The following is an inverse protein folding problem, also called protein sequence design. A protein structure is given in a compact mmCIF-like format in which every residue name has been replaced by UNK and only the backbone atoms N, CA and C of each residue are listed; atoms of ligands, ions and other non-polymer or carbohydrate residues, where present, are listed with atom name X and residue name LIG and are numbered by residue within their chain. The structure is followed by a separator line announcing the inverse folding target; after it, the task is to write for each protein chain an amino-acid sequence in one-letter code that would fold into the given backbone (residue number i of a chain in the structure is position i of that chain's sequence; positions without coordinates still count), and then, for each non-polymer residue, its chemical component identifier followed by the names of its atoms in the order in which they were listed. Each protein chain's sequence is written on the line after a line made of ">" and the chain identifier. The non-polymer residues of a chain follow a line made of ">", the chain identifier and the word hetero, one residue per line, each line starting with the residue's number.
data_IF_389287436057
#
_entry.id   IF_389287436057
#
_cell.length_a   1.000
_cell.length_b   1.000
_cell.length_c   1.000
_cell.angle_alpha   90.00
_cell.angle_beta   90.00
_cell.angle_gamma   90.00
#
_symmetry.space_group_name_H-M   'P 1'
#
loop_
_entity.id
_entity.type
_entity.pdbx_description
1 polymer ?
#
# COMPACT_ATOMS: atom_id res chain seq x y z
N UNK A 1 -17.20 -31.34 17.84
CA UNK A 1 -18.68 -31.27 17.18
C UNK A 1 -18.45 -31.28 15.65
N UNK A 2 -18.85 -31.70 14.44
CA UNK A 2 -18.20 -32.49 13.40
C UNK A 2 -18.85 -31.28 12.26
N UNK A 3 -17.67 -30.51 11.77
CA UNK A 3 -18.02 -29.47 10.26
C UNK A 3 -18.05 -30.55 8.99
N UNK A 4 -19.17 -30.56 8.48
CA UNK A 4 -18.95 -31.15 7.27
C UNK A 4 -18.61 -30.53 6.32
N UNK A 5 -17.83 -31.77 6.11
CA UNK A 5 -17.09 -31.21 4.08
C UNK A 5 -18.11 -30.96 3.32
N UNK A 6 -18.17 -30.06 2.44
CA UNK A 6 -19.48 -29.69 1.49
C UNK A 6 -18.68 -29.72 -0.04
N UNK A 7 -18.33 -31.23 -0.29
CA UNK A 7 -17.70 -31.75 -1.85
C UNK A 7 -18.81 -30.68 -2.56
N UNK A 8 -18.72 -29.66 -3.71
CA UNK A 8 -19.42 -29.24 -4.85
C UNK A 8 -18.55 -30.19 -6.11
N UNK A 9 -19.96 -31.40 -6.80
CA UNK A 9 -19.42 -31.91 -7.65
C UNK A 9 -19.82 -30.73 -8.83
N UNK A 10 -18.20 -31.26 -9.76
CA UNK A 10 -18.39 -29.88 -11.07
C UNK A 10 -18.84 -31.59 -12.30
N UNK A 11 -20.03 -31.13 -13.05
CA UNK A 11 -20.78 -32.05 -13.62
C UNK A 11 -19.72 -32.08 -15.39
N UNK A 12 -19.11 -33.08 -15.57
CA UNK A 12 -18.18 -33.06 -16.90
C UNK A 12 -19.77 -33.43 -18.11
N UNK A 13 -20.05 -32.13 -18.88
CA UNK A 13 -21.02 -32.78 -19.58
C UNK A 13 -20.22 -32.99 -20.99
N UNK A 14 -19.80 -34.61 -21.53
CA UNK A 14 -19.01 -35.28 -22.99
C UNK A 14 -20.16 -34.89 -23.73
N UNK A 15 -19.98 -34.27 -24.86
CA UNK A 15 -20.42 -34.32 -26.03
C UNK A 15 -19.62 -35.01 -26.86
N UNK A 16 -20.51 -35.97 -27.05
CA UNK A 16 -19.82 -37.26 -28.21
C UNK A 16 -20.84 -37.17 -29.40
N UNK A 17 -20.16 -36.45 -30.18
CA UNK A 17 -20.79 -36.28 -32.08
C UNK A 17 -19.66 -38.13 -33.06
N UNK A 18 -20.24 -38.80 -33.06
CA UNK A 18 -20.30 -39.44 -34.24
C UNK A 18 -19.06 -39.26 -35.42
N UNK A 19 -19.47 -41.03 -35.74
CA UNK A 19 -18.18 -41.21 -36.80
C UNK A 19 -18.39 -40.71 -38.40
N UNK A 20 -17.62 -40.86 -38.86
CA UNK A 20 -17.25 -40.37 -40.78
C UNK A 20 -15.91 -41.43 -41.05
N UNK A 21 -16.53 -43.16 -41.08
CA UNK A 21 -15.21 -43.39 -42.15
C UNK A 21 -15.02 -42.98 -42.90
N UNK A 22 -14.12 -42.41 -43.89
CA UNK A 22 -13.55 -42.90 -44.95
C UNK A 22 -11.76 -43.00 -44.90
N UNK A 23 -10.94 -43.97 -45.27
CA UNK A 23 -9.87 -44.76 -45.83
C UNK A 23 -9.34 -44.08 -47.12
N UNK A 24 -8.35 -43.10 -47.09
CA UNK A 24 -7.10 -43.65 -48.39
C UNK A 24 -5.80 -43.30 -48.02
N UNK A 25 -5.26 -44.16 -47.81
CA UNK A 25 -3.58 -43.76 -48.12
C UNK A 25 -2.69 -42.67 -47.90
N UNK A 26 -1.71 -42.77 -47.16
CA UNK A 26 -0.24 -42.58 -47.72
C UNK A 26 0.55 -41.47 -46.99
N UNK A 27 0.96 -41.54 -46.78
CA UNK A 27 2.54 -40.78 -46.07
C UNK A 27 2.83 -40.70 -44.90
N UNK A 28 3.93 -41.39 -43.79
CA UNK A 28 4.39 -40.98 -42.59
C UNK A 28 5.09 -39.53 -42.66
N UNK A 29 4.44 -38.81 -42.30
CA UNK A 29 5.40 -37.82 -41.64
C UNK A 29 5.07 -37.24 -40.07
N UNK A 30 6.15 -37.85 -39.65
CA UNK A 30 6.12 -37.78 -38.12
C UNK A 30 6.21 -36.08 -38.35
N UNK A 31 5.13 -35.71 -37.87
CA UNK A 31 5.07 -33.90 -36.81
C UNK A 31 5.27 -34.17 -35.24
N UNK A 32 6.62 -33.94 -35.50
CA UNK A 32 6.74 -33.56 -33.93
C UNK A 32 6.32 -32.41 -33.16
N UNK A 33 5.19 -32.60 -33.05
CA UNK A 33 4.40 -31.73 -32.31
C UNK A 33 5.14 -30.77 -30.85
N UNK A 34 6.14 -29.91 -30.93
CA UNK A 34 6.71 -29.51 -30.00
C UNK A 34 5.42 -28.83 -29.09
N UNK A 35 4.85 -29.70 -28.06
CA UNK A 35 4.42 -29.21 -27.01
C UNK A 35 5.30 -27.47 -26.85
N UNK A 36 4.10 -26.41 -27.25
CA UNK A 36 4.44 -25.23 -26.73
C UNK A 36 3.87 -25.49 -25.10
N UNK A 37 5.01 -25.46 -23.70
CA UNK A 37 4.20 -25.29 -22.61
C UNK A 37 3.84 -24.21 -22.35
N UNK A 38 2.54 -24.90 -21.75
CA UNK A 38 1.46 -23.68 -21.60
C UNK A 38 2.01 -22.47 -20.83
N UNK A 39 2.07 -21.76 -20.79
CA UNK A 39 2.69 -20.38 -20.25
C UNK A 39 2.04 -20.44 -19.30
N UNK A 40 2.11 -20.83 -18.00
CA UNK A 40 0.79 -20.42 -16.76
C UNK A 40 1.07 -18.91 -16.47
N UNK A 41 -0.43 -18.27 -16.08
CA UNK A 41 -0.88 -16.90 -16.50
C UNK A 41 -0.93 -16.43 -14.60
N UNK A 42 -0.59 -15.01 -14.37
CA UNK A 42 -1.20 -14.89 -13.12
C UNK A 42 -1.68 -13.33 -13.44
N UNK A 43 -3.17 -12.91 -12.44
CA UNK A 43 -3.27 -11.41 -12.68
C UNK A 43 -3.93 -11.38 -11.26
N UNK A 44 -3.27 -10.40 -10.50
CA UNK A 44 -3.12 -10.30 -9.38
C UNK A 44 -4.03 -8.61 -9.23
N UNK A 45 -4.50 -8.18 -7.65
CA UNK A 45 -4.65 -7.13 -7.87
C UNK A 45 -3.24 -6.38 -6.54
N UNK A 46 -3.13 -4.97 -6.64
CA UNK A 46 -2.52 -4.51 -5.85
C UNK A 46 -3.40 -3.26 -5.27
N UNK A 47 -3.18 -2.97 -3.88
CA UNK A 47 -4.53 -2.15 -3.16
C UNK A 47 -3.39 -0.70 -2.66
N UNK A 48 -4.27 0.23 -2.69
CA UNK A 48 -3.57 1.49 -1.94
C UNK A 48 -4.74 2.42 -1.78
N UNK A 49 -4.41 2.98 -0.51
CA UNK A 49 -5.21 4.25 -0.05
C UNK A 49 -5.25 5.81 -0.49
N UNK A 50 -3.65 5.54 -1.39
CA UNK A 50 -3.20 6.97 -1.33
C UNK A 50 -3.91 6.89 -3.61
N UNK A 51 -4.25 8.21 -3.20
CA UNK A 51 -4.77 8.59 -4.86
C UNK A 51 -3.62 8.41 -6.16
N UNK A 52 -5.04 8.84 -7.09
CA UNK A 52 -3.94 9.05 -8.25
C UNK A 52 -2.86 10.44 -7.86
N UNK A 53 -1.85 10.30 -9.23
CA UNK A 53 -1.06 11.24 -9.07
C UNK A 53 -0.21 11.66 -8.02
N UNK A 54 0.09 10.47 -7.38
CA UNK A 54 1.22 10.50 -6.16
C UNK A 54 2.54 9.83 -6.31
N UNK A 55 3.25 9.94 -5.54
CA UNK A 55 4.84 8.33 -5.43
C UNK A 55 3.97 7.84 -5.36
N UNK A 56 3.26 7.49 -4.41
CA UNK A 56 2.77 6.16 -4.27
C UNK A 56 2.08 5.66 -5.39
N UNK A 57 1.53 5.94 -5.96
CA UNK A 57 1.06 5.43 -7.02
C UNK A 57 1.71 5.04 -8.39
N UNK A 58 2.83 6.14 -8.28
CA UNK A 58 4.17 5.90 -9.32
C UNK A 58 4.71 4.91 -9.02
N UNK A 59 4.75 4.33 -7.53
CA UNK A 59 5.84 3.50 -7.29
C UNK A 59 5.42 2.29 -7.24
N UNK A 60 3.85 1.82 -6.99
CA UNK A 60 3.01 0.71 -7.45
C UNK A 60 2.83 0.33 -9.05
N UNK A 61 2.42 1.61 -9.97
CA UNK A 61 2.64 0.98 -11.41
C UNK A 61 4.10 1.00 -11.89
N UNK A 62 5.08 1.42 -11.37
CA UNK A 62 6.27 0.90 -11.82
C UNK A 62 6.91 -0.29 -11.34
N UNK A 63 6.25 -0.67 -10.15
CA UNK A 63 6.62 -2.55 -9.99
C UNK A 63 5.86 -3.17 -10.58
N UNK A 64 4.43 -2.58 -10.54
CA UNK A 64 3.16 -3.54 -11.73
C UNK A 64 4.25 -3.85 -13.21
N UNK A 65 4.43 -2.75 -13.99
CA UNK A 65 5.12 -2.17 -15.09
C UNK A 65 6.68 -3.50 -14.89
N UNK A 66 7.23 -3.24 -14.22
CA UNK A 66 8.72 -4.54 -14.08
C UNK A 66 8.26 -5.51 -13.81
N UNK A 67 7.47 -6.28 -12.79
CA UNK A 67 7.02 -7.25 -12.71
C UNK A 67 6.33 -7.99 -14.57
N UNK A 68 5.56 -7.33 -14.59
CA UNK A 68 4.58 -7.89 -16.36
C UNK A 68 6.29 -7.91 -17.18
N UNK A 69 7.02 -6.88 -16.96
CA UNK A 69 8.21 -7.10 -18.29
C UNK A 69 9.60 -8.01 -17.69
N UNK A 70 9.93 -8.07 -16.73
CA UNK A 70 10.75 -9.63 -15.80
C UNK A 70 10.02 -10.83 -16.26
N UNK A 71 8.58 -11.00 -16.16
CA UNK A 71 7.90 -12.09 -16.17
C UNK A 71 7.83 -12.42 -17.73
N UNK A 72 8.34 -11.77 -18.83
CA UNK A 72 7.50 -11.60 -20.25
C UNK A 72 6.15 -11.93 -20.45
N UNK A 73 5.00 -11.01 -19.54
CA UNK A 73 3.66 -10.98 -19.36
C UNK A 73 3.22 -11.90 -19.20
N UNK A 74 3.84 -13.07 -18.19
CA UNK A 74 3.10 -14.20 -17.41
C UNK A 74 2.90 -13.72 -16.10
N UNK A 75 3.07 -12.41 -15.72
CA UNK A 75 2.58 -12.05 -14.62
C UNK A 75 1.47 -10.72 -14.98
N UNK A 76 1.04 -10.35 -14.25
CA UNK A 76 0.24 -9.13 -14.27
C UNK A 76 -0.22 -8.56 -12.96
N UNK A 77 0.07 -7.64 -12.60
CA UNK A 77 -0.44 -6.72 -11.35
C UNK A 77 -1.27 -5.39 -11.52
N UNK A 78 -2.83 -5.85 -11.22
CA UNK A 78 -3.90 -4.56 -11.57
C UNK A 78 -3.97 -3.44 -10.18
N UNK A 79 -3.25 -2.62 -10.35
CA UNK A 79 -3.24 -1.61 -9.19
C UNK A 79 -4.59 -0.55 -9.46
N UNK A 80 -4.86 -0.46 -7.81
CA UNK A 80 -6.31 -0.52 -7.39
C UNK A 80 -5.89 0.99 -6.37
N UNK A 81 -5.67 2.40 -6.89
CA UNK A 81 -5.87 3.55 -5.74
C UNK A 81 -7.02 4.18 -4.88
N UNK A 82 -6.74 4.79 -4.33
CA UNK A 82 -8.28 5.51 -3.87
C UNK A 82 -8.80 4.56 -3.15
N UNK A 83 -8.25 3.96 -2.38
CA UNK A 83 -8.81 3.12 -0.94
C UNK A 83 -10.37 1.88 -1.85
N UNK A 84 -9.81 1.73 -3.15
CA UNK A 84 -11.16 1.03 -4.04
C UNK A 84 -11.24 0.05 -3.31
N UNK A 85 -10.07 -1.26 -2.63
CA UNK A 85 -10.18 -1.99 -2.13
C UNK A 85 -10.24 -1.97 -0.58
N UNK A 86 -10.07 -1.02 0.11
CA UNK A 86 -10.00 -0.60 1.60
C UNK A 86 -9.24 0.86 2.07
N UNK A 87 -9.26 1.28 3.41
CA UNK A 87 -8.39 1.77 3.30
C UNK A 87 -7.18 1.10 4.42
N UNK A 88 -6.34 1.65 4.48
CA UNK A 88 -4.98 1.52 4.88
C UNK A 88 -4.63 0.06 6.11
N UNK A 89 -5.60 0.04 7.29
CA UNK A 89 -6.10 -1.03 8.10
C UNK A 89 -6.96 -2.19 7.39
N UNK A 90 -7.41 -2.04 6.93
CA UNK A 90 -8.25 -2.97 5.97
C UNK A 90 -7.62 -3.85 4.50
N UNK A 91 -6.58 -2.93 4.14
CA UNK A 91 -5.45 -3.42 3.03
C UNK A 91 -4.30 -4.06 3.61
N UNK A 92 -3.98 -3.91 4.87
CA UNK A 92 -3.41 -4.76 5.84
C UNK A 92 -3.45 -5.91 6.24
N UNK A 93 -5.28 -5.93 6.63
CA UNK A 93 -5.88 -7.14 7.35
C UNK A 93 -6.20 -8.18 6.37
N UNK A 94 -6.52 -7.52 4.83
CA UNK A 94 -6.62 -8.35 3.71
C UNK A 94 -5.26 -9.65 3.20
N UNK A 95 -4.61 -8.05 2.85
CA UNK A 95 -2.64 -8.60 2.91
C UNK A 95 -2.45 -9.97 3.72
N UNK A 96 -2.31 -9.67 4.88
CA UNK A 96 -2.41 -10.64 5.83
C UNK A 96 -2.95 -12.14 5.98
N UNK A 97 -4.32 -12.12 5.27
CA UNK A 97 -5.39 -12.69 5.13
C UNK A 97 -4.98 -14.14 3.98
N UNK A 98 -4.11 -13.29 3.22
CA UNK A 98 -4.28 -13.75 1.75
C UNK A 98 -5.14 -13.31 0.24
N UNK A 99 -6.06 -12.16 1.09
CA UNK A 99 -7.43 -11.77 0.31
C UNK A 99 -6.48 -10.91 -1.12
N UNK A 100 -5.67 -9.50 -0.59
CA UNK A 100 -5.02 -8.77 -1.58
C UNK A 100 -3.36 -9.52 -1.48
N UNK A 101 -2.60 -10.02 -2.73
CA UNK A 101 -1.51 -10.54 -2.66
C UNK A 101 -0.46 -9.11 -2.14
N UNK A 102 -0.74 -7.76 -2.60
CA UNK A 102 0.02 -6.55 -3.06
C UNK A 102 -0.28 -5.64 -2.39
N UNK A 103 0.10 -4.64 -1.21
CA UNK A 103 0.17 -3.43 -1.14
C UNK A 103 0.67 -2.30 -0.91
N UNK A 104 0.54 -0.97 -1.16
CA UNK A 104 1.88 -0.42 -0.99
C UNK A 104 0.91 1.09 -0.12
N UNK A 105 1.20 1.19 1.26
CA UNK A 105 0.93 2.54 1.68
C UNK A 105 2.31 2.60 2.69
N UNK A 106 1.63 4.22 3.23
CA UNK A 106 2.60 4.80 4.00
C UNK A 106 3.17 3.31 5.40
N UNK A 107 4.01 3.80 5.94
CA UNK A 107 4.83 2.78 7.62
C UNK A 107 3.97 3.29 8.19
N UNK A 108 3.34 4.23 8.59
CA UNK A 108 2.66 4.93 10.13
C UNK A 108 1.16 3.51 10.53
N UNK A 109 0.61 3.40 9.13
CA UNK A 109 -0.64 2.67 9.84
C UNK A 109 -0.11 1.28 10.14
N UNK A 110 1.18 0.48 9.82
CA UNK A 110 1.71 -0.28 9.50
C UNK A 110 2.01 -0.66 11.54
N UNK A 111 2.33 0.04 12.22
CA UNK A 111 2.67 -0.03 13.42
C UNK A 111 1.46 -0.43 14.37
N UNK A 112 0.77 -0.57 14.00
CA UNK A 112 -0.41 -1.67 14.65
C UNK A 112 -0.34 -2.64 14.45
N UNK A 113 0.11 -2.88 13.62
CA UNK A 113 0.13 -5.25 13.09
C UNK A 113 1.92 -4.35 13.42
N UNK A 114 2.91 -4.59 12.99
CA UNK A 114 4.41 -4.79 13.12
C UNK A 114 5.09 -3.25 14.19
N UNK A 115 5.18 -3.13 15.69
CA UNK A 115 5.31 -2.49 16.11
C UNK A 115 6.84 -1.84 16.10
N UNK A 116 7.64 -2.42 15.51
CA UNK A 116 8.84 -1.89 15.22
C UNK A 116 9.36 -1.20 14.41
N UNK A 117 8.03 -1.22 12.95
CA UNK A 117 8.07 -0.14 12.02
C UNK A 117 7.94 1.36 12.64
N UNK A 118 7.50 1.29 14.23
CA UNK A 118 7.54 2.60 14.54
C UNK A 118 9.15 3.55 14.64
N UNK A 119 10.11 2.66 14.39
CA UNK A 119 10.94 3.53 13.96
C UNK A 119 11.05 4.84 13.47
N UNK A 120 9.88 5.06 12.16
CA UNK A 120 10.09 5.94 11.03
C UNK A 120 9.15 7.04 11.35
N UNK A 121 8.39 6.86 13.04
CA UNK A 121 7.84 7.64 13.64
C UNK A 121 8.09 8.36 14.56
N UNK A 122 9.33 8.42 15.02
CA UNK A 122 10.23 9.29 15.93
C UNK A 122 10.39 10.91 15.39
N UNK A 123 9.46 11.05 15.98
CA UNK A 123 9.80 13.19 15.62
C UNK A 123 11.48 13.76 15.57
N UNK A 124 11.66 14.45 14.26
CA UNK A 124 12.90 14.82 14.34
C UNK A 124 13.85 13.69 14.61
N UNK A 125 14.12 12.43 13.98
CA UNK A 125 15.08 11.28 14.03
C UNK A 125 15.86 11.73 12.80
N UNK A 126 15.35 12.43 11.77
CA UNK A 126 16.10 12.73 10.75
C UNK A 126 15.72 14.06 10.38
N UNK A 127 17.30 14.87 9.90
CA UNK A 127 17.11 15.85 9.44
C UNK A 127 17.10 16.53 7.79
N UNK A 128 17.51 15.61 7.47
CA UNK A 128 17.49 15.05 5.34
C UNK A 128 16.53 14.09 5.27
N UNK A 129 16.17 13.81 4.05
CA UNK A 129 15.85 12.93 3.00
C UNK A 129 16.73 11.51 2.78
N UNK A 130 17.69 12.71 2.63
CA UNK A 130 18.77 11.86 2.41
C UNK A 130 19.38 10.74 2.85
N UNK A 131 19.66 11.17 4.36
CA UNK A 131 19.71 10.36 5.37
C UNK A 131 18.73 9.26 5.96
N UNK A 132 17.66 9.32 5.34
CA UNK A 132 16.61 8.64 5.69
C UNK A 132 16.80 7.38 4.67
N UNK A 133 17.10 7.93 3.26
CA UNK A 133 17.42 7.00 2.22
C UNK A 133 19.00 6.39 2.50
N UNK A 134 19.74 6.56 3.02
CA UNK A 134 21.30 6.21 3.34
C UNK A 134 20.46 4.72 3.97
N UNK A 135 19.92 5.40 5.18
CA UNK A 135 19.15 4.54 6.17
C UNK A 135 18.11 2.98 5.44
N UNK A 136 17.39 3.34 4.85
CA UNK A 136 16.61 2.54 4.19
C UNK A 136 17.15 1.61 2.61
N UNK A 137 18.25 2.59 2.41
CA UNK A 137 18.88 1.77 1.29
C UNK A 137 19.98 0.89 1.80
N UNK A 138 20.24 0.91 3.22
CA UNK A 138 21.41 -0.11 4.03
C UNK A 138 21.13 -1.21 4.12
N UNK A 139 22.03 -2.64 3.22
CA UNK A 139 21.45 -3.59 3.56
C UNK A 139 21.06 -4.65 4.66
N UNK A 140 21.86 -4.03 5.80
CA UNK A 140 21.91 -4.64 7.12
C UNK A 140 20.30 -4.21 8.14
N UNK A 141 20.06 -2.83 7.64
CA UNK A 141 18.70 -2.08 8.00
C UNK A 141 17.69 -2.97 7.06
N UNK A 142 18.00 -2.93 5.73
CA UNK A 142 16.76 -3.60 4.76
C UNK A 142 16.38 -5.19 5.46
N UNK A 143 17.58 -6.30 6.09
CA UNK A 143 17.15 -7.39 6.56
C UNK A 143 16.63 -7.68 7.94
N UNK A 144 16.76 -6.25 8.50
CA UNK A 144 16.36 -6.25 9.68
C UNK A 144 15.04 -6.02 9.70
N UNK A 145 14.33 -4.69 8.82
CA UNK A 145 13.30 -4.84 8.54
C UNK A 145 11.78 -5.78 7.55
N UNK A 146 12.75 -6.47 6.89
CA UNK A 146 11.98 -7.38 6.77
C UNK A 146 11.87 -8.62 7.19
N UNK A 147 12.83 -8.37 8.45
CA UNK A 147 12.20 -10.04 9.62
C UNK A 147 10.98 -9.13 10.47
N UNK A 148 11.07 -7.97 10.63
CA UNK A 148 10.00 -7.55 11.22
C UNK A 148 8.77 -7.50 10.32
N UNK A 149 8.68 -7.61 9.28
CA UNK A 149 7.56 -7.94 8.31
C UNK A 149 7.30 -9.30 8.38
N UNK A 150 7.91 -9.85 8.43
CA UNK A 150 8.06 -11.28 8.06
C UNK A 150 7.50 -12.14 9.50
N UNK A 151 7.50 -11.97 10.39
CA UNK A 151 7.36 -11.85 11.63
C UNK A 151 5.97 -11.05 11.78
N UNK A 152 5.64 -10.15 11.24
CA UNK A 152 3.99 -9.96 10.95
C UNK A 152 3.16 -10.46 10.26
N UNK A 153 3.88 -11.35 8.99
CA UNK A 153 3.05 -12.59 8.38
C UNK A 153 2.75 -11.17 7.25
N UNK A 154 3.88 -10.56 6.49
CA UNK A 154 4.06 -9.76 5.40
C UNK A 154 5.42 -9.82 4.84
N UNK A 155 5.76 -10.18 3.87
CA UNK A 155 6.95 -9.60 2.97
C UNK A 155 7.23 -8.24 2.70
N UNK A 156 8.08 -7.51 2.96
CA UNK A 156 8.86 -6.63 2.37
C UNK A 156 9.44 -6.37 1.44
N UNK A 157 9.44 -6.15 0.45
CA UNK A 157 9.97 -5.84 -1.12
C UNK A 157 10.91 -4.75 -1.06
N UNK A 158 10.05 -3.63 -0.23
CA UNK A 158 11.27 -2.53 -0.34
C UNK A 158 10.76 -1.25 0.16
N UNK A 159 11.36 -0.11 -0.03
CA UNK A 159 10.79 1.60 0.33
C UNK A 159 10.34 2.20 -0.80
N UNK A 160 10.01 3.09 -0.93
CA UNK A 160 10.25 4.85 -1.38
C UNK A 160 9.84 5.67 -0.26
N UNK A 161 9.74 7.14 -0.31
CA UNK A 161 9.52 8.50 0.50
C UNK A 161 9.27 8.95 -0.53
N UNK A 162 8.04 10.29 -0.16
CA UNK A 162 7.99 11.35 -0.13
C UNK A 162 8.08 12.82 0.28
N UNK A 163 8.88 12.58 0.85
CA UNK A 163 9.88 13.35 1.58
C UNK A 163 9.33 14.06 3.14
N UNK A 164 9.08 14.81 3.56
CA UNK A 164 8.46 15.39 5.02
C UNK A 164 7.38 15.64 4.86
N UNK A 165 6.77 14.81 6.36
CA UNK A 165 5.29 15.32 7.09
C UNK A 165 5.28 16.76 7.47
N UNK A 166 4.44 18.07 6.32
CA UNK A 166 4.06 19.40 7.44
C UNK A 166 2.93 19.34 7.47
N UNK A 167 2.56 20.44 8.19
CA UNK A 167 1.36 20.26 8.74
C UNK A 167 0.46 21.61 7.77
N UNK A 168 -1.01 21.41 7.66
CA UNK A 168 -1.70 22.64 6.74
C UNK A 168 -2.89 22.59 8.02
N UNK A 169 -3.61 23.97 8.05
CA UNK A 169 -4.40 24.32 9.16
C UNK A 169 -5.14 25.60 8.73
N UNK A 170 -6.19 26.16 9.21
CA UNK A 170 -7.10 27.38 9.35
C UNK A 170 -6.57 28.53 10.46
N UNK A 171 -5.66 27.82 11.10
CA UNK A 171 -5.29 28.72 12.44
C UNK A 171 -3.23 29.26 11.83
N UNK A 172 -3.23 30.36 12.17
CA UNK A 172 -1.88 30.77 11.65
C UNK A 172 -1.62 30.42 13.14
N UNK A 173 -0.01 29.97 13.11
CA UNK A 173 1.04 29.32 13.74
C UNK A 173 2.13 30.23 13.96
N UNK A 174 2.61 30.70 15.34
CA UNK A 174 3.82 31.28 15.12
C UNK A 174 4.86 30.97 16.64
N UNK A 175 3.66 30.17 17.06
CA UNK A 175 4.46 29.46 18.06
C UNK A 175 3.80 28.62 18.78
N UNK A 176 4.52 27.47 19.60
CA UNK A 176 4.10 25.94 20.22
C UNK A 176 2.43 26.04 20.69
N UNK A 177 1.77 27.19 21.27
CA UNK A 177 0.68 28.02 21.78
C UNK A 177 -0.54 27.46 20.89
N UNK A 178 0.32 27.70 19.90
CA UNK A 178 -1.09 28.11 18.35
C UNK A 178 -1.40 26.54 18.50
N UNK A 179 -0.78 25.31 18.85
CA UNK A 179 -1.36 24.35 18.63
C UNK A 179 -2.53 24.02 19.71
N UNK A 180 -2.68 24.61 20.38
CA UNK A 180 -3.30 24.00 21.59
C UNK A 180 -4.62 24.16 21.10
N UNK A 181 -5.56 22.69 21.26
CA UNK A 181 -6.97 22.86 20.58
C UNK A 181 -7.04 22.62 19.34
N UNK A 182 -6.34 22.14 18.52
CA UNK A 182 -7.03 22.61 17.20
C UNK A 182 -7.09 20.91 17.11
N UNK A 183 -8.11 20.77 16.31
CA UNK A 183 -8.29 19.34 16.29
C UNK A 183 -7.73 18.64 14.63
N UNK A 184 -6.43 18.51 14.99
CA UNK A 184 -5.56 17.87 13.78
C UNK A 184 -5.57 16.03 13.70
N UNK A 185 -6.27 15.78 11.91
CA UNK A 185 -6.74 14.77 11.64
C UNK A 185 -4.99 13.85 11.92
N UNK A 186 -4.74 12.37 11.97
CA UNK A 186 -3.54 11.89 12.05
C UNK A 186 -3.87 10.65 11.22
N UNK A 187 -3.01 9.80 10.95
CA UNK A 187 -3.43 8.52 10.15
C UNK A 187 -3.44 8.16 12.20
N UNK A 188 -3.86 6.58 11.50
CA UNK A 188 -3.98 5.75 12.76
C UNK A 188 -2.82 5.08 13.39
N UNK A 189 -1.78 6.19 13.81
CA UNK A 189 -1.09 5.77 14.57
C UNK A 189 -0.38 6.33 16.02
N UNK A 190 -0.15 5.51 16.93
CA UNK A 190 -0.27 6.40 18.75
C UNK A 190 0.55 7.19 19.21
N UNK A 191 1.98 6.98 17.89
CA UNK A 191 3.15 7.87 18.14
C UNK A 191 2.64 9.21 17.57
N UNK A 192 2.27 9.30 16.20
CA UNK A 192 1.44 10.56 15.58
C UNK A 192 0.54 11.09 16.57
N UNK A 193 -0.04 10.67 17.14
CA UNK A 193 -1.19 10.83 18.10
C UNK A 193 -0.58 11.48 19.33
N UNK A 194 0.49 10.65 19.66
CA UNK A 194 1.24 11.37 21.21
C UNK A 194 2.12 12.50 20.60
N UNK A 195 2.63 12.51 19.46
CA UNK A 195 3.51 13.99 18.43
C UNK A 195 2.36 14.95 19.41
N UNK A 196 1.07 14.92 17.95
CA UNK A 196 0.52 16.24 18.70
C UNK A 196 0.11 16.49 20.01
N UNK A 197 -0.31 15.39 20.67
CA UNK A 197 -0.94 15.76 21.95
C UNK A 197 0.03 16.19 23.07
N UNK A 198 1.00 15.88 22.69
CA UNK A 198 2.14 16.82 23.47
C UNK A 198 2.29 17.97 23.28
N UNK A 199 1.85 18.56 21.79
CA UNK A 199 1.87 19.94 21.35
C UNK A 199 0.71 20.63 21.60
N UNK A 200 -0.28 20.15 22.83
CA UNK A 200 -1.08 20.48 22.81
C UNK A 200 -2.52 20.69 21.98
N UNK A 201 -2.19 20.06 20.77
CA UNK A 201 -3.36 20.18 19.51
C UNK A 201 -4.18 18.70 20.50
N UNK A 202 -5.63 18.32 19.62
CA UNK A 202 -6.32 17.58 20.30
C UNK A 202 -5.96 16.56 18.57
N UNK A 203 -5.39 15.34 18.26
CA UNK A 203 -5.62 14.79 17.60
C UNK A 203 -6.44 13.81 17.20
N UNK A 204 -7.20 13.20 16.24
CA UNK A 204 -8.03 12.53 15.54
C UNK A 204 -7.79 11.85 14.36
N UNK A 205 -7.48 10.61 14.90
CA UNK A 205 -7.49 9.35 13.65
C UNK A 205 -8.51 9.11 13.07
N UNK A 206 -8.38 9.10 11.47
CA UNK A 206 -9.10 9.06 10.67
C UNK A 206 -8.64 8.50 9.12
N UNK A 207 -9.27 7.89 8.71
CA UNK A 207 -8.92 7.33 7.44
C UNK A 207 -9.02 8.29 6.18
N UNK A 208 -7.79 8.16 5.26
CA UNK A 208 -7.50 9.37 3.74
C UNK A 208 -8.60 9.87 3.76
N UNK A 209 -9.95 8.87 2.65
CA UNK A 209 -10.73 9.14 2.24
C UNK A 209 -11.88 10.52 2.89
N UNK A 210 -11.50 10.47 4.27
CA UNK A 210 -12.66 11.62 4.99
C UNK A 210 -11.87 12.55 5.32
N UNK A 211 -10.76 13.06 5.11
CA UNK A 211 -9.96 14.29 5.39
C UNK A 211 -10.79 15.30 4.89
N UNK A 212 -10.66 15.15 3.45
CA UNK A 212 -11.22 16.19 2.63
C UNK A 212 -12.45 17.05 3.07
N UNK A 213 -13.47 16.20 3.46
CA UNK A 213 -14.55 16.26 3.76
C UNK A 213 -14.38 16.65 5.30
N UNK A 214 -13.57 16.07 6.02
CA UNK A 214 -13.32 16.63 7.44
C UNK A 214 -13.29 18.02 7.67
N UNK A 215 -11.74 18.48 6.88
CA UNK A 215 -11.90 19.55 6.28
C UNK A 215 -13.00 20.96 6.12
N UNK A 216 -13.65 20.48 5.16
CA UNK A 216 -14.42 21.22 4.25
C UNK A 216 -15.56 21.35 5.17
N UNK A 217 -15.93 20.20 6.52
CA UNK A 217 -17.14 20.14 6.98
C UNK A 217 -17.08 20.79 8.63
N UNK A 218 -15.20 21.47 8.53
CA UNK A 218 -14.77 21.94 10.21
C UNK A 218 -14.55 20.59 11.12
N UNK A 219 -14.96 19.11 11.15
CA UNK A 219 -15.06 18.39 11.87
C UNK A 219 -13.28 18.30 12.28
N UNK A 220 -12.84 18.33 11.66
CA UNK A 220 -11.15 18.42 11.65
C UNK A 220 -10.38 19.95 11.16
N UNK A 221 -9.73 20.58 12.22
CA UNK A 221 -9.24 22.05 12.06
C UNK A 221 -8.00 22.13 10.71
N UNK A 222 -7.52 20.93 11.12
CA UNK A 222 -5.88 20.72 10.58
C UNK A 222 -5.75 19.35 10.34
N UNK A 223 -4.64 19.07 9.10
CA UNK A 223 -4.14 17.49 8.68
C UNK A 223 -2.44 17.77 8.81
N UNK A 224 -1.98 16.91 8.09
CA UNK A 224 -0.09 16.75 8.29
C UNK A 224 -0.16 15.87 7.15
N UNK A 225 0.38 15.99 6.17
CA UNK A 225 1.28 15.25 4.94
C UNK A 225 2.34 16.18 3.93
N UNK A 226 2.90 15.10 3.79
CA UNK A 226 3.67 15.85 2.25
C UNK A 226 2.88 16.80 1.59
N UNK A 227 3.67 17.64 0.62
CA UNK A 227 3.05 18.70 0.28
C UNK A 227 2.35 17.84 -0.99
N UNK A 228 3.26 16.93 -1.56
CA UNK A 228 2.43 16.56 -2.37
C UNK A 228 1.53 15.77 -2.79
N UNK A 229 1.01 15.48 -1.70
CA UNK A 229 -0.32 14.90 -1.50
C UNK A 229 -1.18 15.60 -0.69
N UNK A 230 -0.71 17.30 -0.51
CA UNK A 230 -1.27 18.59 0.41
C UNK A 230 -2.02 18.97 -1.49
N UNK A 231 -1.28 18.73 -2.26
CA UNK A 231 -1.57 19.69 -3.86
C UNK A 231 -2.53 18.50 -4.84
N UNK A 232 -2.18 17.10 -4.78
CA UNK A 232 -2.83 15.89 -5.08
C UNK A 232 -4.16 15.78 -4.75
N UNK A 233 -4.36 16.47 -3.39
CA UNK A 233 -5.42 16.32 -3.29
C UNK A 233 -6.41 17.20 -2.77
N UNK A 234 -5.93 18.64 -3.12
CA UNK A 234 -6.69 20.35 -3.09
C UNK A 234 -6.82 20.27 -1.86
N UNK A 235 -6.02 19.62 -0.29
CA UNK A 235 -6.08 19.78 0.61
C UNK A 235 -6.04 21.64 0.89
N UNK A 236 -5.18 22.10 0.09
CA UNK A 236 -5.02 23.50 -0.26
C UNK A 236 -6.40 24.64 -0.32
N UNK A 237 -7.46 23.89 -0.64
CA UNK A 237 -8.96 25.01 -1.08
C UNK A 237 -9.59 24.68 0.20
N UNK A 238 -8.96 24.06 1.30
CA UNK A 238 -9.75 23.89 2.64
C UNK A 238 -8.93 24.24 4.01
N UNK A 239 -7.50 24.98 3.74
CA UNK A 239 -6.64 25.07 4.62
C UNK A 239 -5.94 26.23 4.31
N UNK A 240 -6.09 27.70 5.03
CA UNK A 240 -4.69 28.80 4.58
C UNK A 240 -3.95 29.03 4.81
N UNK A 241 -3.13 27.95 5.81
CA UNK A 241 -1.59 28.19 6.24
C UNK A 241 -0.94 26.49 6.34
N UNK A 242 0.14 27.05 5.58
CA UNK A 242 1.02 25.53 5.68
C UNK A 242 2.31 25.87 6.89
N UNK A 243 2.17 24.97 8.13
CA UNK A 243 3.27 25.09 9.00
C UNK A 243 4.48 23.82 8.57
N UNK A 244 5.29 24.40 8.59
CA UNK A 244 7.25 23.60 7.89
C UNK A 244 7.35 23.43 9.24
N UNK A 245 6.84 21.68 9.83
CA UNK A 245 7.13 21.05 10.89
C UNK A 245 8.24 19.98 10.75
N UNK A 246 8.30 19.54 9.45
CA UNK A 246 9.11 18.71 8.65
C UNK A 246 9.47 17.67 10.26
N UNK A 247 8.20 16.90 10.60
CA UNK A 247 7.94 16.81 11.62
C UNK A 247 8.38 14.92 11.29
N UNK A 248 7.91 13.92 10.45
CA UNK A 248 8.23 13.08 10.29
C UNK A 248 8.59 12.83 8.68
N UNK A 249 9.35 11.85 8.05
CA UNK A 249 9.39 11.30 6.83
C UNK A 249 7.91 11.03 6.20
N UNK A 250 7.98 10.50 5.16
CA UNK A 250 7.07 9.92 5.00
C UNK A 250 7.42 8.82 4.34
N UNK A 251 7.75 7.74 4.51
CA UNK A 251 7.51 6.66 4.03
C UNK A 251 7.08 5.54 3.54
N UNK A 252 6.93 5.10 2.00
CA UNK A 252 5.81 4.21 1.52
C UNK A 252 7.13 2.76 1.34
N UNK A 253 5.87 1.66 2.00
CA UNK A 253 6.37 -0.02 2.06
C UNK A 253 5.48 -0.30 1.00
N UNK A 254 6.27 -1.28 -0.13
CA UNK A 254 5.24 -2.37 -1.04
C UNK A 254 6.25 -3.69 0.12
N UNK A 255 4.89 -4.42 0.11
CA UNK A 255 4.93 -5.09 0.89
C UNK A 255 3.95 -6.47 0.04
N UNK A 256 4.28 -7.71 0.03
CA UNK A 256 3.32 -9.02 -0.53
C UNK A 256 2.52 -10.01 1.06
N UNK A 257 1.95 -10.38 0.90
CA UNK A 257 1.20 -11.51 1.54
C UNK A 257 2.47 -12.78 1.81
N UNK A 258 2.41 -12.97 2.85
CA UNK A 258 3.59 -14.50 2.77
C UNK A 258 2.82 -15.49 2.43
N UNK A 259 1.79 -15.90 2.37
CA UNK A 259 0.99 -16.78 1.68
C UNK A 259 1.14 -16.74 -0.53
N UNK A 260 1.71 -15.52 -0.77
CA UNK A 260 1.81 -15.37 -1.98
C UNK A 260 3.02 -15.28 -2.42
N UNK A 261 4.07 -15.37 -1.62
CA UNK A 261 5.68 -14.97 -1.94
C UNK A 261 6.27 -16.41 -2.09
N UNK A 262 5.54 -17.78 -1.11
CA UNK A 262 6.03 -18.59 -1.18
C UNK A 262 5.71 -19.71 -1.84
#
# INVERSE_FOLDING_TARGET
>A
MNRKKIVSAMLIVTLTCGLGLTACGGAQGSVSGTEEAEVQRYAWPLGSSSPEDTVTQIYAEKFAEEVERLSGGSMKISVYPNSVLGGDRELLESCKDGDIPFVVQNTAPQVTFMKDTAVFDMPALFETIDEVREHVDNPEFMELMQQVYHDGGYELLGYADQGFRVMTTNKKVENLSDFKGQKIRTMENSYHMAYWKNLGASPTPMTFSEVYIGLQQGTIDAQENPYEVIVSNKLYEQQDYVVETNHLPHLISLIVSEEFFD
#
